data_IF_291934366396
#
_entry.id   IF_291934366396
#
_cell.length_a   1.000
_cell.length_b   1.000
_cell.length_c   1.000
_cell.angle_alpha   90.00
_cell.angle_beta   90.00
_cell.angle_gamma   90.00
#
_symmetry.space_group_name_H-M   'P 1'
#
loop_
_entity.id
_entity.type
_entity.pdbx_description
1 polymer ?
#
# COMPACT_ATOMS: atom_id res chain seq x y z
N UNK A 1 24.94 13.21 6.69
CA UNK A 1 24.10 14.35 6.29
C UNK A 1 22.90 13.10 5.85
N UNK A 2 21.93 13.28 6.67
CA UNK A 2 20.47 12.25 6.18
C UNK A 2 20.36 12.40 4.34
N UNK A 3 19.75 11.24 3.80
CA UNK A 3 19.71 11.67 2.55
C UNK A 3 18.41 12.39 2.54
N UNK A 4 18.20 13.40 1.61
CA UNK A 4 16.82 13.96 1.12
C UNK A 4 15.88 12.88 0.13
N UNK A 5 15.12 12.65 0.67
CA UNK A 5 13.95 12.06 -0.07
C UNK A 5 12.98 12.88 -0.25
N UNK A 6 12.79 12.91 -1.76
CA UNK A 6 12.25 13.72 -2.79
C UNK A 6 11.24 12.78 -3.61
N UNK A 7 9.59 13.25 -4.01
CA UNK A 7 9.31 12.30 -4.71
C UNK A 7 7.87 13.22 -4.95
N UNK A 8 7.19 13.20 -5.77
CA UNK A 8 6.04 13.84 -6.32
C UNK A 8 5.17 13.25 -5.37
N UNK A 9 4.11 13.80 -4.66
CA UNK A 9 3.05 13.91 -3.99
C UNK A 9 1.76 13.66 -4.92
N UNK A 10 0.97 12.46 -5.19
CA UNK A 10 -0.13 12.29 -5.84
C UNK A 10 -1.65 11.97 -5.15
N UNK A 11 -2.48 12.59 -5.96
CA UNK A 11 -4.19 11.70 -5.18
C UNK A 11 -4.47 11.15 -5.96
N UNK A 12 -4.92 9.54 -5.08
CA UNK A 12 -5.52 8.60 -5.88
C UNK A 12 -6.53 9.31 -6.89
N UNK A 13 -7.10 8.93 -7.89
CA UNK A 13 -7.34 9.19 -9.30
C UNK A 13 -9.11 8.20 -8.74
N UNK A 14 -9.24 7.59 -7.68
CA UNK A 14 -10.37 7.06 -7.37
C UNK A 14 -10.17 6.60 -5.98
N UNK A 15 -11.17 5.82 -5.26
CA UNK A 15 -11.53 5.59 -3.90
C UNK A 15 -10.42 3.92 -3.61
N UNK A 16 -10.24 3.47 -4.88
CA UNK A 16 -9.53 1.87 -4.85
C UNK A 16 -8.25 2.37 -5.75
N UNK A 17 -7.13 3.58 -5.92
CA UNK A 17 -6.44 3.89 -6.27
C UNK A 17 -5.40 3.88 -5.46
N UNK A 18 -5.43 3.70 -4.17
CA UNK A 18 -4.57 4.11 -3.33
C UNK A 18 -2.96 3.19 -3.69
N UNK A 19 -3.08 1.95 -4.17
CA UNK A 19 -1.89 1.32 -4.60
C UNK A 19 -1.21 1.76 -5.65
N UNK A 20 -1.85 1.87 -6.59
CA UNK A 20 -1.11 2.90 -8.46
C UNK A 20 -0.90 4.45 -7.47
N UNK A 21 -1.24 5.01 -6.68
CA UNK A 21 -0.94 6.36 -6.35
C UNK A 21 0.44 6.15 -5.77
N UNK A 22 0.51 5.35 -4.91
CA UNK A 22 1.69 5.37 -4.16
C UNK A 22 3.04 4.45 -5.00
N UNK A 23 2.92 3.77 -6.01
CA UNK A 23 3.59 3.14 -6.64
C UNK A 23 4.08 4.46 -7.94
N UNK A 24 3.13 5.27 -8.43
CA UNK A 24 3.72 6.73 -9.06
C UNK A 24 4.32 7.34 -8.26
N UNK A 25 3.99 7.58 -7.05
CA UNK A 25 5.01 8.27 -5.75
C UNK A 25 6.41 7.79 -5.84
N UNK A 26 6.47 6.29 -5.46
CA UNK A 26 7.80 5.76 -5.34
C UNK A 26 8.65 5.68 -6.83
N UNK A 27 7.76 5.63 -7.68
CA UNK A 27 8.40 5.34 -9.23
C UNK A 27 9.48 7.07 -8.90
N UNK A 28 8.77 8.20 -8.92
CA UNK A 28 8.95 9.22 -9.06
C UNK A 28 10.16 9.57 -8.20
N UNK A 29 10.74 9.25 -6.82
CA UNK A 29 11.62 9.44 -6.42
C UNK A 29 12.70 9.08 -7.17
N UNK A 30 12.58 8.04 -7.95
CA UNK A 30 14.11 7.37 -9.15
C UNK A 30 13.67 8.07 -9.97
N UNK A 31 13.12 8.89 -10.84
CA UNK A 31 12.89 9.88 -12.10
C UNK A 31 12.40 9.54 -12.97
N UNK A 32 11.52 8.31 -12.17
CA UNK A 32 10.72 7.29 -13.24
C UNK A 32 8.96 7.99 -13.34
N UNK A 33 8.34 8.23 -14.98
CA UNK A 33 7.18 8.70 -14.42
C UNK A 33 6.27 7.18 -14.81
N UNK A 34 5.14 7.13 -13.74
CA UNK A 34 4.15 6.26 -13.88
C UNK A 34 3.22 6.89 -13.75
N UNK A 35 1.43 6.43 -14.69
CA UNK A 35 0.36 7.18 -14.09
C UNK A 35 -0.17 5.74 -13.97
N UNK A 36 -1.57 6.48 -13.10
CA UNK A 36 -2.31 5.44 -12.16
C UNK A 36 -3.16 4.31 -13.16
N UNK A 37 -3.66 5.03 -13.60
CA UNK A 37 -4.54 4.38 -15.02
C UNK A 37 -3.53 3.49 -15.78
N UNK A 38 -2.23 3.68 -16.07
CA UNK A 38 -1.48 2.81 -16.93
C UNK A 38 -1.58 1.97 -16.36
N UNK A 39 -0.85 2.34 -15.07
CA UNK A 39 -0.42 1.24 -13.92
C UNK A 39 -1.60 0.06 -13.91
N UNK A 40 -2.74 0.71 -13.75
CA UNK A 40 -4.00 -0.34 -13.44
C UNK A 40 -4.01 -1.40 -14.76
N UNK A 41 -3.88 -0.47 -16.11
CA UNK A 41 -4.21 -1.81 -17.28
C UNK A 41 -3.01 -2.75 -17.02
N UNK A 42 -1.81 -2.17 -16.87
CA UNK A 42 -0.54 -3.22 -16.73
C UNK A 42 -1.18 -4.46 -15.93
N UNK A 43 -1.71 -3.97 -14.78
CA UNK A 43 -2.11 -5.15 -13.51
C UNK A 43 -3.05 -5.81 -14.42
N UNK A 44 -3.92 -5.45 -15.28
CA UNK A 44 -5.08 -6.18 -16.11
C UNK A 44 -6.23 -5.57 -15.13
N UNK A 45 -6.33 -4.78 -13.67
CA UNK A 45 -7.04 -4.71 -12.73
C UNK A 45 -8.81 -4.11 -13.28
N UNK A 46 -8.45 -3.58 -14.45
CA UNK A 46 -9.49 -2.45 -14.66
C UNK A 46 -10.88 -2.80 -14.15
N UNK A 47 -11.07 -4.15 -14.84
CA UNK A 47 -12.54 -4.67 -14.25
C UNK A 47 -12.56 -5.18 -12.95
N UNK A 48 -11.98 -5.02 -11.58
CA UNK A 48 -11.97 -5.47 -10.49
C UNK A 48 -11.29 -4.55 -9.32
N UNK A 49 -10.78 -4.07 -9.82
CA UNK A 49 -9.91 -2.82 -9.08
C UNK A 49 -10.41 -2.17 -8.31
N UNK A 50 -12.50 -1.75 -8.96
CA UNK A 50 -13.34 -0.86 -7.91
C UNK A 50 -13.29 -1.45 -6.95
N UNK A 51 -13.13 -2.71 -6.48
CA UNK A 51 -14.14 -3.58 -5.42
C UNK A 51 -13.01 -4.49 -4.94
N UNK A 52 -11.95 -4.99 -5.25
CA UNK A 52 -11.01 -5.59 -5.04
C UNK A 52 -9.45 -4.92 -4.48
N UNK A 53 -9.02 -3.41 -4.95
CA UNK A 53 -7.90 -3.15 -5.15
C UNK A 53 -7.02 -3.52 -5.91
N UNK A 54 -6.04 -3.78 -5.92
CA UNK A 54 -4.41 -4.48 -6.56
C UNK A 54 -3.70 -4.49 -5.81
N UNK A 55 -3.48 -5.79 -5.58
CA UNK A 55 -2.70 -6.88 -4.74
C UNK A 55 -1.06 -5.80 -4.86
N UNK A 56 -0.13 -5.97 -3.76
CA UNK A 56 1.33 -5.76 -4.19
C UNK A 56 2.03 -6.25 -5.04
N UNK A 57 1.66 -7.80 -5.22
CA UNK A 57 2.01 -8.53 -6.12
C UNK A 57 1.74 -8.29 -7.61
N UNK A 58 0.49 -8.17 -7.60
CA UNK A 58 0.14 -7.13 -9.44
C UNK A 58 0.64 -6.14 -9.37
N UNK A 59 1.13 -5.06 -8.57
CA UNK A 59 1.10 -3.88 -8.38
C UNK A 59 2.54 -3.75 -9.08
N UNK A 60 3.21 -4.87 -8.81
CA UNK A 60 4.63 -5.16 -8.43
C UNK A 60 4.88 -5.54 -9.91
N UNK A 61 4.35 -6.71 -10.21
CA UNK A 61 4.21 -7.15 -12.06
C UNK A 61 4.07 -6.23 -13.18
N UNK A 62 2.61 -5.54 -12.94
CA UNK A 62 2.47 -4.38 -13.13
C UNK A 62 3.49 -3.27 -13.82
N UNK A 63 4.19 -2.74 -12.71
CA UNK A 63 5.17 -1.99 -12.98
C UNK A 63 6.58 -2.30 -13.00
N UNK A 64 6.89 -3.30 -12.51
CA UNK A 64 7.96 -4.21 -13.85
C UNK A 64 7.61 -4.48 -15.59
N UNK A 65 6.20 -4.06 -15.84
CA UNK A 65 5.64 -4.97 -17.42
C UNK A 65 6.04 -3.25 -17.48
N UNK A 66 6.06 -2.17 -17.19
CA UNK A 66 5.93 -0.73 -17.90
C UNK A 66 7.50 -0.46 -17.54
N UNK A 67 8.13 -0.68 -16.56
CA UNK A 67 9.25 -0.25 -16.35
C UNK A 67 10.58 -1.40 -15.86
N UNK A 68 10.92 -2.15 -16.41
CA UNK A 68 11.71 -3.73 -16.07
C UNK A 68 12.69 -3.50 -15.20
N UNK A 69 13.12 -2.15 -15.56
CA UNK A 69 14.41 -1.36 -14.42
C UNK A 69 14.09 -1.50 -13.06
N UNK A 70 12.97 -1.79 -12.71
CA UNK A 70 12.31 -1.01 -11.16
C UNK A 70 11.93 -2.59 -10.75
N UNK A 71 12.26 -2.66 -9.39
CA UNK A 71 12.37 -3.39 -8.65
C UNK A 71 11.22 -3.39 -7.14
N UNK A 72 10.39 -3.79 -7.00
CA UNK A 72 9.66 -3.50 -5.90
C UNK A 72 10.23 -4.81 -4.77
N UNK A 73 10.67 -4.63 -3.70
CA UNK A 73 10.99 -5.25 -2.54
C UNK A 73 10.02 -4.73 -1.61
N UNK A 74 9.52 -6.41 -0.97
CA UNK A 74 8.48 -6.02 0.60
C UNK A 74 9.13 -6.99 1.20
N UNK A 75 8.88 -6.76 2.72
CA UNK A 75 8.57 -7.49 4.23
C UNK A 75 7.25 -7.08 4.65
N UNK A 76 7.48 -8.74 5.22
CA UNK A 76 6.11 -8.51 6.21
C UNK A 76 6.37 -8.84 7.23
N UNK A 77 5.66 -8.78 8.40
CA UNK A 77 6.57 -8.60 9.98
C UNK A 77 7.70 -7.41 10.29
N UNK A 78 7.45 -6.29 9.60
CA UNK A 78 8.32 -5.30 10.20
C UNK A 78 7.88 -4.61 11.17
N UNK A 79 8.75 -3.36 11.92
CA UNK A 79 8.93 -3.21 12.66
C UNK A 79 9.17 -1.85 12.23
N UNK A 80 8.90 -0.44 13.25
CA UNK A 80 9.26 1.00 13.21
C UNK A 80 10.44 1.02 12.38
N UNK A 81 11.62 0.38 13.15
CA UNK A 81 12.98 0.38 13.25
C UNK A 81 13.45 -0.21 11.53
N UNK A 82 12.76 -0.80 11.15
CA UNK A 82 12.65 -1.48 9.61
C UNK A 82 11.96 -0.20 9.17
N UNK A 83 11.48 0.96 8.94
CA UNK A 83 10.87 1.54 8.26
C UNK A 83 12.28 2.53 8.31
N UNK A 84 12.46 3.17 9.61
CA UNK A 84 13.17 4.02 9.81
C UNK A 84 14.38 3.67 9.39
N UNK A 85 15.30 2.18 9.61
CA UNK A 85 16.71 2.04 8.78
C UNK A 85 16.45 2.66 7.29
N UNK A 86 15.56 1.76 6.36
CA UNK A 86 14.88 2.57 5.08
C UNK A 86 14.90 3.87 4.64
N UNK A 87 14.68 4.94 5.84
CA UNK A 87 14.38 5.99 5.21
C UNK A 87 15.68 6.41 5.53
N UNK A 88 16.55 6.36 6.76
CA UNK A 88 17.86 6.84 6.61
C UNK A 88 18.88 6.19 5.58
N UNK A 89 18.83 4.84 4.76
CA UNK A 89 19.49 4.87 3.03
C UNK A 89 18.64 5.71 2.18
N UNK A 90 17.32 6.13 2.37
CA UNK A 90 17.27 7.37 1.65
C UNK A 90 16.18 6.92 0.56
N UNK A 91 15.45 5.65 0.90
CA UNK A 91 14.36 5.12 0.30
C UNK A 91 13.01 5.61 0.85
N UNK A 92 12.04 6.45 0.09
CA UNK A 92 10.82 6.29 0.69
C UNK A 92 10.11 5.17 0.61
N UNK A 93 9.65 4.89 2.13
CA UNK A 93 9.10 3.48 2.02
C UNK A 93 7.15 3.30 2.20
N UNK A 94 6.74 2.20 1.31
CA UNK A 94 5.23 2.65 1.79
C UNK A 94 5.02 1.14 2.36
N UNK A 95 3.90 1.77 3.25
CA UNK A 95 3.28 0.72 4.09
C UNK A 95 2.21 0.06 4.12
N UNK A 96 1.33 -0.74 3.68
CA UNK A 96 0.10 -1.51 4.03
C UNK A 96 -0.83 -1.37 5.78
N UNK A 97 -1.75 -0.46 5.73
CA UNK A 97 -2.56 -0.18 6.92
C UNK A 97 -3.97 -0.02 6.84
N UNK A 98 -4.97 -0.29 7.88
CA UNK A 98 -6.08 0.02 8.04
C UNK A 98 -6.34 1.35 7.84
N UNK A 99 -6.52 2.03 7.07
CA UNK A 99 -6.39 3.29 7.04
C UNK A 99 -8.02 4.50 7.88
N UNK A 100 -7.73 5.32 8.16
CA UNK A 100 -8.48 6.21 8.47
C UNK A 100 -9.09 7.27 7.24
N UNK A 101 -11.08 6.78 7.25
CA UNK A 101 -11.32 7.59 6.23
C UNK A 101 -12.05 8.65 6.00
N UNK A 102 -12.52 9.55 6.20
CA UNK A 102 -13.85 10.47 6.19
C UNK A 102 -15.16 10.12 4.81
N UNK A 103 -16.10 10.50 5.33
CA UNK A 103 -17.19 9.35 4.68
C UNK A 103 -17.01 10.26 3.45
N UNK A 104 -17.20 11.18 3.67
CA UNK A 104 -17.49 12.49 2.41
C UNK A 104 -16.77 12.26 0.64
N UNK A 105 -15.79 11.71 0.42
CA UNK A 105 -14.70 12.33 -0.62
C UNK A 105 -15.37 11.07 -1.54
N UNK A 106 -15.57 10.05 -1.56
CA UNK A 106 -15.04 9.00 -2.47
C UNK A 106 -16.96 8.10 -2.63
N UNK A 107 -18.02 8.33 -1.59
CA UNK A 107 -18.89 7.90 -1.89
C UNK A 107 -18.62 6.06 -0.94
N UNK A 108 -17.62 6.12 -0.32
CA UNK A 108 -17.76 4.99 0.34
C UNK A 108 -19.36 4.31 1.16
N UNK A 109 -20.47 5.07 1.09
CA UNK A 109 -21.27 4.40 2.07
C UNK A 109 -21.95 3.75 0.82
N UNK A 110 -21.62 2.85 -0.92
CA UNK A 110 -22.22 1.81 -1.29
C UNK A 110 -21.52 0.87 -1.02
N UNK A 111 -20.34 0.75 -0.57
CA UNK A 111 -19.55 -0.34 -0.12
C UNK A 111 -19.93 -0.91 1.35
N UNK A 112 -20.07 -0.06 1.94
CA UNK A 112 -20.56 -0.56 3.45
C UNK A 112 -21.69 -1.38 3.79
N UNK A 113 -22.64 -1.11 2.69
CA UNK A 113 -24.12 -1.77 3.14
C UNK A 113 -24.25 -3.26 2.40
N UNK A 114 -23.46 -3.43 0.97
CA UNK A 114 -23.30 -5.04 0.38
C UNK A 114 -22.18 -5.85 1.23
N UNK A 115 -21.27 -4.96 1.45
CA UNK A 115 -20.54 -5.76 2.15
C UNK A 115 -20.96 -6.98 4.14
N UNK A 116 -21.75 -5.89 4.45
CA UNK A 116 -22.48 -6.31 5.94
C UNK A 116 -23.05 -8.00 5.20
N UNK A 117 -24.32 -8.02 4.01
CA UNK A 117 -25.10 -8.54 3.63
C UNK A 117 -23.96 -9.91 3.02
N UNK A 118 -23.26 -9.76 2.54
CA UNK A 118 -21.96 -10.74 1.84
C UNK A 118 -21.11 -11.42 2.70
N UNK A 119 -20.77 -10.44 3.95
CA UNK A 119 -20.17 -11.14 4.97
C UNK A 119 -20.74 -11.77 6.02
N UNK A 120 -22.22 -11.70 6.11
CA UNK A 120 -23.41 -12.37 6.66
C UNK A 120 -23.47 -14.43 6.36
N UNK A 121 -23.65 -13.82 5.14
CA UNK A 121 -23.82 -14.96 3.99
C UNK A 121 -22.53 -15.88 4.15
N UNK A 122 -21.81 -15.07 3.69
CA UNK A 122 -20.09 -16.04 3.84
C UNK A 122 -19.60 -16.71 5.32
N UNK A 123 -20.10 -16.17 6.24
CA UNK A 123 -20.02 -16.86 7.57
C UNK A 123 -20.86 -17.72 7.93
N UNK A 124 -22.25 -17.97 7.30
CA UNK A 124 -23.19 -19.01 7.44
C UNK A 124 -22.66 -20.31 6.64
N UNK A 125 -22.13 -19.91 5.09
CA UNK A 125 -21.61 -20.50 4.37
C UNK A 125 -20.05 -20.99 4.67
N UNK A 126 -19.57 -20.92 5.72
CA UNK A 126 -17.78 -20.97 6.32
C UNK A 126 -16.83 -21.08 5.36
N UNK A 127 -17.71 -20.06 4.15
CA UNK A 127 -16.36 -19.00 3.48
C UNK A 127 -15.93 -17.86 4.27
N UNK A 128 -14.34 -17.73 3.93
CA UNK A 128 -13.24 -16.36 4.59
C UNK A 128 -14.02 -15.18 4.43
N UNK A 129 -14.11 -14.28 5.31
CA UNK A 129 -14.50 -13.24 5.30
C UNK A 129 -13.76 -12.24 5.74
N UNK A 130 -13.18 -11.12 5.07
CA UNK A 130 -12.05 -9.98 5.23
C UNK A 130 -12.90 -9.72 6.84
N UNK A 131 -11.96 -9.59 7.67
CA UNK A 131 -12.30 -8.64 9.12
C UNK A 131 -11.78 -7.07 9.58
N UNK A 132 -11.11 -7.09 8.99
CA UNK A 132 -10.58 -5.35 8.58
C UNK A 132 -11.67 -4.64 8.54
N UNK A 133 -11.46 -2.89 8.57
CA UNK A 133 -12.49 -2.15 8.12
C UNK A 133 -11.69 -2.05 6.21
N UNK A 134 -10.91 -0.96 5.67
CA UNK A 134 -10.95 -0.84 4.60
C UNK A 134 -9.03 -0.78 4.35
N UNK A 135 -7.87 -1.96 4.04
CA UNK A 135 -6.09 -1.88 3.69
C UNK A 135 -6.19 0.15 2.66
N UNK A 136 -5.26 0.25 3.23
CA UNK A 136 -4.67 1.54 2.54
C UNK A 136 -3.55 1.56 2.45
N UNK A 137 -2.49 1.64 1.57
CA UNK A 137 -1.40 2.13 0.83
C UNK A 137 -1.03 3.52 1.35
N UNK A 138 0.05 3.87 1.84
CA UNK A 138 0.87 5.18 1.85
C UNK A 138 1.82 5.19 2.42
N UNK A 139 2.76 6.29 1.93
CA UNK A 139 4.43 6.58 2.26
C UNK A 139 4.98 7.21 3.62
N UNK A 140 5.42 5.99 4.36
CA UNK A 140 6.28 6.95 5.21
C UNK A 140 7.35 7.65 4.76
N UNK A 141 7.39 8.74 5.44
CA UNK A 141 8.54 10.04 4.88
C UNK A 141 9.17 10.52 6.14
N UNK A 142 9.11 10.09 7.56
CA UNK A 142 9.64 10.63 8.11
C UNK A 142 9.08 9.61 9.73
N UNK A 143 10.00 8.88 10.44
CA UNK A 143 9.57 8.65 11.89
C UNK A 143 10.14 9.16 13.04
N UNK A 144 9.53 10.15 14.21
CA UNK A 144 10.24 10.71 15.14
C UNK A 144 9.81 9.92 16.59
N UNK A 145 10.82 8.71 16.77
CA UNK A 145 9.93 7.83 18.21
C UNK A 145 10.35 8.64 19.54
N UNK A 146 10.67 9.72 19.33
CA UNK A 146 11.45 10.97 21.05
C UNK A 146 9.94 11.22 20.75
N UNK A 147 8.95 11.79 19.75
CA UNK A 147 8.05 12.83 19.54
C UNK A 147 6.53 11.25 19.74
N UNK A 148 7.00 10.08 19.18
CA UNK A 148 6.17 9.60 18.99
C UNK A 148 4.97 9.33 17.87
N UNK A 149 5.58 10.07 16.88
CA UNK A 149 4.60 9.84 15.40
C UNK A 149 5.38 9.43 14.44
N UNK A 150 4.63 8.96 13.50
CA UNK A 150 5.12 8.57 11.79
C UNK A 150 4.08 9.71 11.34
N UNK A 151 5.12 9.84 9.88
CA UNK A 151 4.98 11.19 9.06
C UNK A 151 4.54 10.38 7.47
N UNK A 152 3.02 10.46 7.07
CA UNK A 152 2.89 10.11 6.05
C UNK A 152 2.51 11.02 4.84
N UNK A 153 3.11 10.38 3.19
CA UNK A 153 2.37 10.77 2.45
C UNK A 153 1.20 10.38 1.84
N UNK A 154 0.13 10.93 1.95
CA UNK A 154 -1.00 9.83 1.78
C UNK A 154 -1.94 10.35 0.42
N UNK A 155 -1.82 9.11 -0.58
CA UNK A 155 -2.48 9.55 -1.44
C UNK A 155 -4.31 9.76 -1.59
N UNK A 156 -4.59 9.47 -0.65
CA UNK A 156 -6.39 9.77 0.05
C UNK A 156 -6.48 11.23 -0.52
N UNK A 157 -7.53 11.64 -0.81
CA UNK A 157 -7.97 12.91 -1.40
C UNK A 157 -7.91 13.92 -0.82
N UNK A 158 -8.36 14.09 0.63
CA UNK A 158 -8.26 14.86 1.84
C UNK A 158 -6.67 15.12 2.05
N UNK A 159 -6.07 14.28 1.95
CA UNK A 159 -4.84 14.61 2.70
C UNK A 159 -3.68 14.62 1.19
N UNK A 160 -4.31 14.08 0.64
CA UNK A 160 -3.26 13.88 -0.78
C UNK A 160 -2.47 15.71 -1.15
N UNK A 161 -1.19 15.67 -1.57
CA UNK A 161 -0.32 16.71 -1.43
C UNK A 161 -0.39 17.34 0.11
N UNK A 162 -0.23 17.13 1.19
CA UNK A 162 -0.12 16.87 2.35
C UNK A 162 0.52 15.82 3.11
N UNK A 163 1.21 15.90 4.18
CA UNK A 163 1.51 15.17 4.95
C UNK A 163 0.37 14.94 6.11
N UNK A 164 -0.01 13.52 6.20
CA UNK A 164 -0.53 13.34 7.43
C UNK A 164 0.61 13.40 8.73
N UNK A 165 0.29 13.21 10.26
CA UNK A 165 0.91 12.88 10.93
C UNK A 165 -0.35 11.74 11.54
N UNK A 166 0.29 10.30 12.36
CA UNK A 166 -0.07 9.43 13.06
C UNK A 166 0.59 9.10 14.09
N UNK A 167 -0.25 8.72 15.74
CA UNK A 167 0.98 8.80 16.80
C UNK A 167 1.53 7.36 16.31
N UNK A 168 2.51 6.49 16.65
CA UNK A 168 3.36 5.15 16.69
C UNK A 168 2.70 4.16 17.29
N UNK A 169 2.00 4.56 18.11
CA UNK A 169 1.17 3.54 18.78
C UNK A 169 -0.11 2.97 18.11
N UNK A 170 -0.74 3.94 17.06
CA UNK A 170 -2.11 3.80 16.91
C UNK A 170 -1.65 3.36 15.49
N UNK A 171 -0.52 3.77 14.48
CA UNK A 171 -0.33 3.35 13.69
C UNK A 171 0.60 1.78 13.51
N UNK A 172 1.14 1.35 15.05
CA UNK A 172 1.52 -0.21 15.05
C UNK A 172 0.18 -1.14 15.32
N UNK A 173 -0.96 -0.60 15.72
CA UNK A 173 -2.14 -0.97 16.05
C UNK A 173 -3.08 -1.59 15.00
N UNK A 174 -2.92 -0.67 13.37
CA UNK A 174 -3.42 -0.34 12.31
C UNK A 174 -2.38 -1.16 11.13
N UNK A 175 -1.37 -1.12 11.62
CA UNK A 175 -0.60 -1.66 10.70
C UNK A 175 -0.38 -2.99 10.14
N UNK A 176 -1.91 -3.36 9.65
CA UNK A 176 -1.95 -4.77 9.32
C UNK A 176 -3.24 -4.60 7.92
N UNK A 177 -3.53 -5.31 6.95
CA UNK A 177 -4.51 -5.50 6.35
C UNK A 177 -4.74 -7.07 5.69
N UNK A 178 -6.09 -6.82 5.69
CA UNK A 178 -6.74 -8.43 5.51
C UNK A 178 -7.65 -8.58 3.69
N UNK A 179 -7.55 -9.26 3.24
CA UNK A 179 -8.09 -9.35 1.73
C UNK A 179 -8.72 -10.68 1.88
N UNK A 180 -9.66 -10.94 0.84
CA UNK A 180 -10.20 -12.57 -0.09
C UNK A 180 -9.41 -12.39 -1.33
N UNK A 181 -8.45 -13.62 -1.48
CA UNK A 181 -8.06 -13.35 -2.73
C UNK A 181 -8.64 -14.87 -3.75
N UNK A 182 -8.35 -15.39 -4.38
CA UNK A 182 -8.32 -16.60 -5.08
C UNK A 182 -7.03 -17.15 -5.40
N UNK A 183 -6.35 -18.78 -4.61
CA UNK A 183 -5.87 -19.61 -4.99
C UNK A 183 -5.56 -20.04 -6.14
N UNK A 184 -4.72 -20.60 -6.69
CA UNK A 184 -4.49 -21.14 -8.28
C UNK A 184 -5.91 -21.87 -8.94
N UNK A 185 -6.61 -22.24 -7.90
CA UNK A 185 -7.82 -23.29 -8.19
C UNK A 185 -8.77 -22.52 -8.75
N UNK A 186 -8.95 -21.28 -7.88
CA UNK A 186 -9.81 -20.28 -7.81
C UNK A 186 -10.77 -19.42 -7.02
N UNK A 187 -10.09 -20.91 -5.82
CA UNK A 187 -10.98 -21.00 -4.93
C UNK A 187 -10.51 -19.73 -3.36
N UNK A 188 -11.61 -19.06 -3.08
CA UNK A 188 -11.40 -17.82 -1.94
C UNK A 188 -10.36 -18.57 -1.17
N UNK A 189 -9.45 -17.54 -0.92
CA UNK A 189 -8.39 -17.45 0.43
C UNK A 189 -8.53 -16.45 1.35
N UNK A 190 -8.06 -16.17 2.38
CA UNK A 190 -7.93 -15.44 3.29
C UNK A 190 -6.58 -14.96 3.33
N UNK A 191 -6.15 -13.48 3.28
CA UNK A 191 -4.79 -13.31 3.18
C UNK A 191 -4.89 -12.21 4.07
N UNK A 192 -3.63 -12.11 4.83
CA UNK A 192 -3.32 -11.38 6.10
C UNK A 192 -2.28 -10.58 5.78
N UNK A 193 -1.87 -9.75 5.39
CA UNK A 193 -0.79 -8.63 5.51
C UNK A 193 -0.17 -8.02 6.50
N UNK A 194 0.40 -8.44 7.58
CA UNK A 194 0.72 -7.82 8.60
C UNK A 194 2.18 -7.47 8.44
N UNK A 195 1.80 -5.96 8.92
CA UNK A 195 3.19 -5.31 9.14
C UNK A 195 3.98 -5.10 7.95
N UNK A 196 3.36 -4.85 6.55
CA UNK A 196 3.51 -5.19 5.12
C UNK A 196 4.41 -3.68 5.18
N UNK A 197 6.04 -3.67 4.40
CA UNK A 197 6.18 -3.04 4.09
C UNK A 197 6.61 -2.78 2.38
N UNK A 198 7.07 -2.05 1.87
CA UNK A 198 7.70 -2.02 0.31
C UNK A 198 8.54 -0.94 0.75
N UNK A 199 9.13 -0.98 -1.10
CA UNK A 199 10.34 -0.45 -1.32
C UNK A 199 10.36 0.10 -3.30
N UNK A 200 10.27 0.67 -3.79
CA UNK A 200 11.12 0.87 -5.07
C UNK A 200 12.55 0.87 -5.45
N UNK A 201 13.11 0.37 -6.12
CA UNK A 201 14.57 0.53 -6.28
C UNK A 201 14.98 0.13 -7.70
N UNK A 202 16.16 0.79 -8.24
CA UNK A 202 16.14 0.26 -9.16
C UNK A 202 17.22 -0.97 -9.43
N UNK A 203 17.44 -1.83 -10.84
CA UNK A 203 18.09 -3.11 -10.79
C UNK A 203 19.35 -3.13 -10.47
N UNK A 204 19.55 -4.03 -9.78
CA UNK A 204 21.29 -4.25 -9.26
C UNK A 204 20.96 -3.39 -7.84
N UNK A 205 20.20 -2.88 -7.07
CA UNK A 205 20.64 -2.14 -5.55
C UNK A 205 19.99 -3.34 -4.88
N UNK A 206 20.68 -4.05 -3.90
CA UNK A 206 20.57 -5.28 -3.12
C UNK A 206 20.19 -4.49 -1.52
N UNK A 207 20.30 -3.26 -1.45
CA UNK A 207 20.44 -2.47 0.14
C UNK A 207 18.93 -3.07 0.60
N UNK A 208 17.86 -3.24 0.12
CA UNK A 208 16.42 -3.73 0.57
C UNK A 208 16.74 -4.94 1.16
N UNK A 209 17.63 -5.84 0.66
CA UNK A 209 17.50 -7.92 0.83
C UNK A 209 18.59 -7.80 2.12
N UNK A 210 19.36 -6.62 2.47
CA UNK A 210 20.08 -6.82 3.59
C UNK A 210 19.39 -6.47 4.82
N UNK A 211 18.06 -6.11 4.76
CA UNK A 211 17.07 -5.85 5.78
C UNK A 211 15.86 -7.25 5.84
N UNK A 212 16.45 -7.98 5.18
CA UNK A 212 15.50 -8.65 4.94
C UNK A 212 14.35 -8.91 3.89
N UNK A 213 13.97 -7.82 2.92
CA UNK A 213 13.13 -7.56 2.31
C UNK A 213 13.74 -8.29 1.11
N UNK A 214 12.22 -9.20 0.41
CA UNK A 214 12.36 -9.95 -0.86
C UNK A 214 11.82 -9.05 -2.12
N UNK A 215 12.54 -9.89 -2.77
CA UNK A 215 11.38 -9.00 -4.10
C UNK A 215 10.74 -9.60 -4.94
N UNK A 216 9.34 -8.96 -5.21
CA UNK A 216 8.00 -9.79 -5.31
C UNK A 216 8.01 -9.56 -6.84
#
# INVERSE_FOLDING_TARGET
MKPKISFSRVKQLTGSYCGPAVMQMLASSLGVSVYQETLVDACEARKTVMKEGISLIDLAKGLRKLNPDLIVWAKMDSKIEDIKEMLDFGYPVAVDWQGIFTEDEYGDEIWNRSDKLVSWWGKQMGEPVSVGEQGHYCIAVEINTNKGYLRFADPYGHYAGKDRFVALWEFEERWWDDRIDKDEKGKKKYVLENRLMFVVTKKGDKTPKKLGMVEV
#
